data_IF_248510963225
#
_entry.id   IF_248510963225
#
_cell.length_a   1.000
_cell.length_b   1.000
_cell.length_c   1.000
_cell.angle_alpha   90.00
_cell.angle_beta   90.00
_cell.angle_gamma   90.00
#
_symmetry.space_group_name_H-M   'P 1'
#
loop_
_entity.id
_entity.type
_entity.pdbx_description
1 polymer ?
#
# COMPACT_ATOMS: atom_id res chain seq x y z
N UNK A 1 11.41 -30.07 3.08
CA UNK A 1 10.42 -29.12 2.49
C UNK A 1 11.07 -28.02 1.61
N UNK A 2 10.33 -27.82 0.73
CA UNK A 2 11.11 -26.42 -0.02
C UNK A 2 11.16 -25.25 0.38
N UNK A 3 12.17 -24.54 -0.11
CA UNK A 3 12.31 -23.11 0.35
C UNK A 3 11.03 -21.90 -0.14
N UNK A 4 10.53 -22.51 -1.02
CA UNK A 4 9.36 -21.99 -1.80
C UNK A 4 7.81 -22.21 -1.09
N UNK A 5 7.72 -23.24 -0.24
CA UNK A 5 6.60 -24.10 -0.03
C UNK A 5 6.72 -22.89 1.45
N UNK A 6 7.30 -22.82 2.26
CA UNK A 6 7.89 -21.99 3.43
C UNK A 6 7.87 -20.56 3.43
N UNK A 7 8.16 -19.73 1.75
CA UNK A 7 7.80 -18.59 1.76
C UNK A 7 6.68 -18.24 1.26
N UNK A 8 5.66 -19.26 0.86
CA UNK A 8 4.34 -19.07 0.88
C UNK A 8 3.51 -19.17 1.68
N UNK A 9 4.08 -20.01 2.66
CA UNK A 9 3.22 -20.11 4.44
C UNK A 9 3.38 -18.68 4.76
N UNK A 10 4.11 -17.80 4.67
CA UNK A 10 4.06 -16.59 4.89
C UNK A 10 3.26 -15.55 4.83
N UNK A 11 2.53 -16.24 3.70
CA UNK A 11 1.21 -14.86 2.72
C UNK A 11 -0.11 -15.10 3.89
N UNK A 12 -0.52 -14.32 4.65
CA UNK A 12 -1.66 -14.19 4.99
C UNK A 12 -3.21 -14.45 3.85
N UNK A 13 -3.37 -15.89 3.47
CA UNK A 13 -4.31 -15.88 2.32
C UNK A 13 -5.75 -14.80 2.37
N UNK A 14 -6.28 -14.67 3.63
CA UNK A 14 -7.73 -13.67 3.23
C UNK A 14 -7.07 -12.48 3.51
N UNK A 15 -6.20 -11.77 3.19
CA UNK A 15 -6.05 -10.74 3.29
C UNK A 15 -5.40 -10.59 1.91
N UNK A 16 -4.45 -12.03 0.87
CA UNK A 16 -4.45 -11.94 0.18
C UNK A 16 -5.42 -11.98 -1.05
N UNK A 17 -6.51 -12.94 -0.90
CA UNK A 17 -7.48 -12.52 -1.38
C UNK A 17 -8.38 -11.22 -1.56
N UNK A 18 -8.60 -10.95 -0.69
CA UNK A 18 -9.43 -9.78 -0.53
C UNK A 18 -8.68 -8.42 -1.04
N UNK A 19 -6.98 -8.54 -1.02
CA UNK A 19 -6.21 -7.14 -1.74
C UNK A 19 -6.40 -7.61 -3.04
N UNK A 20 -6.74 -8.72 -3.43
CA UNK A 20 -6.61 -9.45 -5.35
C UNK A 20 -7.85 -8.71 -5.67
N UNK A 21 -8.97 -8.98 -4.57
CA UNK A 21 -10.25 -8.24 -5.01
C UNK A 21 -10.30 -6.81 -5.42
N UNK A 22 -9.86 -5.95 -4.44
CA UNK A 22 -9.76 -4.60 -4.87
C UNK A 22 -8.91 -4.36 -5.81
N UNK A 23 -8.17 -4.87 -6.60
CA UNK A 23 -7.16 -4.86 -7.06
C UNK A 23 -7.88 -5.23 -8.62
N UNK A 24 -8.86 -6.52 -8.58
CA UNK A 24 -9.38 -6.43 -9.94
C UNK A 24 -10.42 -5.85 -10.06
N UNK A 25 -11.19 -5.19 -8.72
CA UNK A 25 -12.31 -4.09 -9.09
C UNK A 25 -11.64 -2.82 -9.70
N UNK A 26 -10.13 -2.61 -9.54
CA UNK A 26 -9.58 -1.19 -9.71
C UNK A 26 -9.41 -1.45 -11.34
N UNK A 27 -8.86 -2.29 -11.56
CA UNK A 27 -8.39 -2.48 -13.44
C UNK A 27 -9.54 -2.62 -14.01
N UNK A 28 -10.74 -3.35 -13.56
CA UNK A 28 -11.97 -3.01 -14.18
C UNK A 28 -12.09 -1.61 -14.81
N UNK A 29 -12.32 -0.88 -13.43
CA UNK A 29 -12.62 0.83 -13.05
C UNK A 29 -11.46 1.34 -13.93
N UNK A 30 -10.46 1.41 -13.95
CA UNK A 30 -9.30 2.06 -14.75
C UNK A 30 -8.88 1.83 -15.75
N UNK A 31 -9.50 0.72 -16.26
CA UNK A 31 -8.94 -0.03 -17.37
C UNK A 31 -7.66 0.04 -17.64
N UNK A 32 -7.12 -0.15 -16.81
CA UNK A 32 -5.18 -0.01 -16.75
C UNK A 32 -5.42 -1.25 -16.57
N UNK A 33 -3.63 -1.95 -17.59
CA UNK A 33 -2.75 -2.91 -17.35
C UNK A 33 -2.09 -3.09 -16.41
N UNK A 34 -2.81 -4.17 -15.14
CA UNK A 34 -2.23 -5.24 -14.42
C UNK A 34 -0.59 -3.96 -14.09
N UNK A 35 0.11 -4.80 -14.63
CA UNK A 35 1.48 -4.08 -14.72
C UNK A 35 2.82 -4.63 -15.53
N UNK A 36 3.77 -3.54 -16.05
CA UNK A 36 4.19 -3.82 -17.31
C UNK A 36 5.68 -4.99 -16.67
N UNK A 37 5.83 -5.61 -17.55
CA UNK A 37 7.03 -6.58 -17.23
C UNK A 37 8.65 -5.58 -17.56
N UNK A 38 9.60 -5.71 -16.60
CA UNK A 38 10.59 -5.41 -16.47
C UNK A 38 11.39 -5.71 -16.95
N UNK A 39 12.09 -5.13 -18.75
CA UNK A 39 12.29 -6.25 -19.85
C UNK A 39 13.98 -5.99 -19.16
N UNK A 40 14.89 -5.28 -18.52
CA UNK A 40 16.04 -5.04 -17.94
C UNK A 40 15.83 -4.45 -16.49
N UNK A 41 17.06 -4.47 -15.81
CA UNK A 41 16.91 -4.03 -14.91
C UNK A 41 17.36 -2.18 -14.59
N UNK A 42 17.58 -2.01 -15.63
CA UNK A 42 17.29 -0.33 -15.89
C UNK A 42 15.65 0.38 -16.10
N UNK A 43 14.98 -0.50 -16.52
CA UNK A 43 13.40 0.00 -17.38
C UNK A 43 12.99 0.35 -16.15
N UNK A 44 13.40 1.97 -16.15
CA UNK A 44 12.71 2.61 -15.06
C UNK A 44 11.21 3.31 -15.64
N UNK A 45 10.81 3.28 -16.93
CA UNK A 45 9.37 3.74 -17.52
C UNK A 45 8.60 2.67 -17.24
N UNK A 46 9.00 1.22 -16.88
CA UNK A 46 8.04 0.00 -16.45
C UNK A 46 8.11 0.29 -15.00
N UNK A 47 8.98 0.69 -14.23
CA UNK A 47 8.91 0.56 -12.68
C UNK A 47 8.28 1.89 -12.46
N UNK A 48 7.97 3.33 -13.19
CA UNK A 48 7.35 3.76 -12.99
C UNK A 48 5.81 3.90 -13.23
N UNK A 49 5.78 3.47 -14.34
CA UNK A 49 4.24 2.68 -14.74
C UNK A 49 3.48 2.10 -13.54
N UNK A 50 4.39 1.25 -13.12
CA UNK A 50 4.08 0.20 -12.04
C UNK A 50 4.09 0.91 -10.64
N UNK A 51 4.78 1.46 -10.65
CA UNK A 51 5.09 2.59 -9.05
C UNK A 51 3.17 3.07 -8.92
N UNK A 52 3.29 3.79 -10.06
CA UNK A 52 2.30 4.53 -10.19
C UNK A 52 0.61 4.13 -10.23
N UNK A 53 0.49 2.53 -10.55
CA UNK A 53 -0.42 1.52 -10.74
C UNK A 53 -0.77 1.47 -9.34
N UNK A 54 0.13 1.00 -8.35
CA UNK A 54 0.36 0.90 -7.06
C UNK A 54 -0.32 2.15 -6.15
N UNK A 55 -0.25 3.84 -6.61
CA UNK A 55 -0.55 4.92 -6.27
C UNK A 55 -1.79 5.19 -6.60
N UNK A 56 -2.19 4.56 -7.41
CA UNK A 56 -3.40 5.01 -8.12
C UNK A 56 -4.60 3.72 -7.56
N UNK A 57 -4.18 2.54 -7.53
CA UNK A 57 -4.98 1.71 -6.42
C UNK A 57 -5.09 2.07 -5.14
N UNK A 58 -4.04 2.50 -4.27
CA UNK A 58 -4.50 3.02 -2.71
C UNK A 58 -4.95 4.01 -2.99
N UNK A 59 -5.30 5.11 -3.52
CA UNK A 59 -6.23 5.95 -4.11
C UNK A 59 -7.57 5.72 -4.25
N UNK A 60 -7.88 4.76 -4.86
CA UNK A 60 -8.88 3.94 -5.65
C UNK A 60 -9.17 3.59 -4.35
N UNK A 61 -8.90 2.44 -3.46
CA UNK A 61 -9.79 1.76 -2.28
C UNK A 61 -9.99 3.31 -1.23
N UNK A 62 -9.26 3.80 -1.20
CA UNK A 62 -9.38 5.44 -0.27
C UNK A 62 -10.45 5.96 -1.05
N UNK A 63 -10.77 6.29 -2.10
CA UNK A 63 -12.07 6.90 -2.30
C UNK A 63 -13.21 6.19 -2.61
N UNK A 64 -13.61 4.73 -2.16
CA UNK A 64 -14.64 3.71 -2.54
C UNK A 64 -14.96 3.86 -0.56
N UNK A 65 -14.00 3.34 0.58
CA UNK A 65 -14.09 3.23 1.28
C UNK A 65 -14.35 1.98 1.63
N UNK A 66 -14.91 1.49 2.93
CA UNK A 66 -15.06 0.14 3.39
C UNK A 66 -16.19 -0.65 3.08
N UNK A 67 -15.84 -2.06 2.66
CA UNK A 67 -17.20 -2.41 2.08
C UNK A 67 -17.48 -3.81 2.80
N UNK A 68 -17.47 -3.42 4.65
CA UNK A 68 -18.25 -4.04 5.49
C UNK A 68 -19.27 -3.90 5.82
N UNK A 69 -19.87 -5.13 5.73
CA UNK A 69 -21.50 -4.63 5.99
C UNK A 69 -21.76 -3.76 7.53
N UNK A 70 -22.52 -2.91 7.55
CA UNK A 70 -22.48 -1.28 8.49
C UNK A 70 -21.82 -0.33 8.40
N UNK A 71 -20.71 -0.33 7.97
CA UNK A 71 -19.49 0.63 7.89
C UNK A 71 -19.14 0.91 6.72
N UNK A 72 -19.79 0.56 5.33
CA UNK A 72 -19.91 0.60 3.78
C UNK A 72 -19.88 2.25 3.52
N UNK A 73 -18.29 2.56 2.70
CA UNK A 73 -17.99 3.89 2.29
C UNK A 73 -17.08 4.65 3.99
N UNK A 74 -17.24 3.93 4.68
CA UNK A 74 -16.69 4.73 5.58
C UNK A 74 -14.79 4.91 5.22
N UNK A 75 -14.36 5.86 5.95
CA UNK A 75 -12.60 6.36 5.05
C UNK A 75 -11.86 4.49 6.21
N UNK A 76 -11.11 4.49 4.72
CA UNK A 76 -10.48 2.61 5.52
C UNK A 76 -9.38 3.32 6.00
N UNK A 77 -8.44 2.70 6.98
CA UNK A 77 -7.45 3.30 7.66
C UNK A 77 -5.91 3.01 6.83
N UNK A 78 -5.17 4.29 7.17
CA UNK A 78 -4.25 4.24 5.68
C UNK A 78 -3.07 2.88 6.04
N UNK A 79 -2.58 2.52 7.13
CA UNK A 79 -1.92 1.52 7.48
C UNK A 79 -2.80 -0.21 6.55
N UNK A 80 -4.17 0.00 6.68
CA UNK A 80 -5.05 -1.15 5.73
C UNK A 80 -4.62 -0.48 4.53
N UNK A 81 -4.96 0.04 3.83
CA UNK A 81 -4.32 0.53 2.82
C UNK A 81 -2.65 0.37 2.09
N UNK A 82 -1.94 0.52 2.36
CA UNK A 82 -0.82 0.11 2.67
C UNK A 82 -0.82 -0.95 2.72
N UNK A 83 -1.12 -1.89 3.22
CA UNK A 83 -0.99 -3.20 3.32
C UNK A 83 -1.67 -4.03 2.44
N UNK A 84 -2.34 -3.62 1.88
CA UNK A 84 -3.09 -3.86 0.72
C UNK A 84 -2.70 -3.69 -0.81
N UNK A 85 -1.97 -2.64 -0.76
CA UNK A 85 -1.37 -2.08 -1.78
C UNK A 85 0.17 -3.29 -1.49
N UNK A 86 0.72 -3.28 0.04
CA UNK A 86 1.71 -4.20 -0.16
C UNK A 86 1.52 -5.55 -0.82
N UNK A 87 0.48 -5.92 0.06
CA UNK A 87 -0.22 -7.58 -0.70
C UNK A 87 0.05 -7.64 -2.21
N UNK A 88 -0.10 -6.95 -2.81
CA UNK A 88 -0.42 -6.95 -4.28
C UNK A 88 0.50 -6.71 -5.01
N UNK A 89 1.78 -5.74 -4.63
CA UNK A 89 3.22 -5.85 -4.63
C UNK A 89 3.92 -7.14 -4.37
N UNK A 90 3.55 -7.48 -3.38
CA UNK A 90 4.74 -8.50 -2.85
C UNK A 90 4.29 -9.99 -4.29
N UNK A 91 2.73 -10.24 -4.06
CA UNK A 91 2.21 -11.65 -5.19
C UNK A 91 2.46 -11.20 -6.84
N UNK A 92 2.60 -10.06 -7.19
CA UNK A 92 2.97 -9.55 -8.50
C UNK A 92 4.65 -9.72 -8.59
N UNK A 93 5.71 -9.51 -7.79
CA UNK A 93 6.63 -9.83 -7.70
C UNK A 93 7.26 -11.23 -7.65
N UNK A 94 6.50 -11.98 -6.40
CA UNK A 94 6.59 -13.18 -7.20
C UNK A 94 6.29 -13.91 -8.35
N UNK A 95 4.75 -13.78 -8.99
CA UNK A 95 5.01 -14.07 -10.09
C UNK A 95 5.73 -13.68 -11.45
N UNK A 96 6.47 -12.68 -10.97
CA UNK A 96 7.63 -11.97 -12.02
C UNK A 96 8.54 -12.73 -11.63
N UNK A 97 9.26 -13.30 -10.81
CA UNK A 97 9.97 -13.55 -9.76
C UNK A 97 11.25 -12.31 -9.91
N UNK A 98 10.73 -11.11 -10.07
CA UNK A 98 11.67 -10.03 -9.72
C UNK A 98 11.12 -9.20 -9.39
N UNK A 99 11.33 -7.87 -8.37
CA UNK A 99 10.45 -6.78 -7.53
C UNK A 99 10.36 -6.29 -8.80
N UNK A 100 9.11 -5.82 -8.89
CA UNK A 100 8.10 -4.83 -10.08
C UNK A 100 7.95 -3.43 -10.17
N UNK A 101 8.50 -2.80 -9.13
CA UNK A 101 9.14 -1.19 -8.92
C UNK A 101 10.46 -1.39 -8.60
N UNK A 102 11.06 0.03 -8.87
CA UNK A 102 12.57 0.56 -8.21
C UNK A 102 12.53 1.46 -7.00
N UNK A 103 13.79 1.60 -6.02
CA UNK A 103 13.21 2.67 -4.98
C UNK A 103 13.59 4.05 -5.77
N UNK A 104 13.96 4.45 -6.73
CA UNK A 104 14.24 5.25 -7.61
C UNK A 104 12.84 6.16 -8.53
N UNK A 105 11.89 4.86 -8.42
CA UNK A 105 10.43 5.14 -8.63
C UNK A 105 10.06 5.24 -8.64
N UNK A 106 9.91 5.10 -6.67
CA UNK A 106 9.00 5.19 -5.73
C UNK A 106 8.82 6.80 -5.03
N UNK A 107 8.86 7.71 -5.52
CA UNK A 107 8.90 9.11 -5.46
C UNK A 107 7.47 9.89 -4.80
N UNK A 108 6.68 9.17 -4.88
CA UNK A 108 5.08 9.99 -4.25
C UNK A 108 4.78 9.05 -3.54
N UNK A 109 4.44 7.85 -3.18
CA UNK A 109 3.65 6.72 -2.35
C UNK A 109 4.22 6.97 -1.02
N UNK A 110 5.37 7.21 -0.68
CA UNK A 110 5.94 7.55 0.58
C UNK A 110 5.01 8.82 1.39
N UNK A 111 5.47 10.07 0.54
CA UNK A 111 4.72 10.99 0.78
C UNK A 111 3.10 11.35 0.80
N UNK A 112 2.64 10.25 0.35
CA UNK A 112 1.30 10.20 0.43
C UNK A 112 0.73 9.38 1.48
N UNK A 113 0.99 8.30 1.66
CA UNK A 113 0.70 7.72 2.83
C UNK A 113 0.93 8.59 4.07
N UNK A 114 1.79 9.49 4.17
CA UNK A 114 2.33 10.07 5.49
C UNK A 114 1.39 11.35 5.06
N UNK A 115 0.76 11.99 4.28
CA UNK A 115 -0.22 12.76 4.10
C UNK A 115 -1.33 12.39 4.70
N UNK A 116 -2.04 11.12 4.31
CA UNK A 116 -3.30 10.48 4.57
C UNK A 116 -3.13 10.11 6.28
N UNK A 117 -1.83 9.48 6.39
CA UNK A 117 -2.04 9.19 8.22
C UNK A 117 -2.25 10.88 9.09
N UNK A 118 -2.05 11.98 8.22
CA UNK A 118 -1.97 13.14 9.08
C UNK A 118 -3.04 13.40 9.24
N UNK A 119 -3.92 13.34 8.01
CA UNK A 119 -5.35 13.93 8.03
C UNK A 119 -6.41 13.00 8.27
N UNK A 120 -5.85 11.37 8.72
CA UNK A 120 -6.64 10.51 9.68
C UNK A 120 -6.74 11.16 11.03
N UNK A 121 -8.02 11.45 12.03
CA UNK A 121 -7.65 11.25 13.21
C UNK A 121 -7.31 10.45 14.25
N UNK A 122 -6.39 10.89 15.05
CA UNK A 122 -5.25 10.03 15.87
C UNK A 122 -6.59 8.87 16.43
N UNK A 123 -6.46 7.41 16.87
CA UNK A 123 -7.37 7.04 17.24
C UNK A 123 -7.41 7.18 18.70
N UNK A 124 -8.33 7.39 19.61
CA UNK A 124 -8.20 7.90 20.77
C UNK A 124 -7.94 8.84 21.26
N UNK A 125 -8.56 9.28 22.83
CA UNK A 125 -8.29 10.94 22.90
C UNK A 125 -6.11 10.84 23.17
N UNK A 126 -5.37 11.59 22.56
CA UNK A 126 -4.18 11.80 22.56
C UNK A 126 -3.82 12.73 24.20
N UNK A 127 -3.74 12.05 25.12
CA UNK A 127 -3.06 12.81 26.43
C UNK A 127 -1.87 13.42 25.82
N UNK A 128 -1.75 14.42 26.23
CA UNK A 128 -0.35 15.38 25.90
C UNK A 128 0.61 14.87 26.85
N UNK A 129 1.62 14.10 26.11
CA UNK A 129 2.53 13.53 26.94
C UNK A 129 3.48 14.19 27.44
N UNK A 130 3.14 15.25 28.33
CA UNK A 130 4.31 16.49 28.88
C UNK A 130 5.56 16.20 29.10
N UNK A 131 6.42 15.28 27.63
CA UNK A 131 7.42 15.86 27.44
C UNK A 131 8.06 16.84 28.09
N UNK A 132 9.50 17.10 28.22
CA UNK A 132 10.14 17.83 28.67
C UNK A 132 10.33 18.87 26.76
N UNK A 133 9.53 20.33 27.36
CA UNK A 133 10.01 21.28 26.25
C UNK A 133 10.63 22.46 26.36
N UNK A 134 11.55 23.23 25.46
CA UNK A 134 12.55 23.62 24.95
C UNK A 134 12.62 24.75 26.71
N UNK A 135 11.84 24.87 27.32
CA UNK A 135 11.63 26.20 28.61
C UNK A 135 11.94 25.46 29.68
N UNK A 136 11.66 23.97 29.41
CA UNK A 136 12.55 23.16 31.07
C UNK A 136 13.93 22.86 30.84
N UNK A 137 14.95 23.54 29.95
CA UNK A 137 16.32 23.09 29.45
C UNK A 137 17.07 24.64 29.36
N UNK A 138 16.19 25.70 29.37
CA UNK A 138 16.91 26.79 30.53
C UNK A 138 16.69 26.83 31.59
N UNK A 139 18.21 26.52 32.33
CA UNK A 139 19.06 26.67 33.56
C UNK A 139 19.36 28.28 33.39
#
# INVERSE_FOLDING_TARGET
MSLKRRASSTIDLDRAATSLEWFADFISASSRRPFLPLAHAGDIQAAVYNSETLELFGEYIRSRGSRQKGRVGTAIASDTVDTYVGTVKILASLGAHHRITFESANVVMPRASKAHRRAQAPPGERKLKRGIRAHHLRA
#
